data_IF_455944531019
#
_entry.id   IF_455944531019
#
_cell.length_a   1.000
_cell.length_b   1.000
_cell.length_c   1.000
_cell.angle_alpha   90.00
_cell.angle_beta   90.00
_cell.angle_gamma   90.00
#
_symmetry.space_group_name_H-M   'P 1'
#
loop_
_entity.id
_entity.type
_entity.pdbx_description
1 polymer ?
#
# COMPACT_ATOMS: atom_id res chain seq x y z
N UNK A 1 15.35 -7.47 3.01
CA UNK A 1 14.50 -6.26 4.20
C UNK A 1 13.11 -6.75 3.16
N UNK A 2 12.57 -7.28 4.01
CA UNK A 2 11.00 -7.14 3.62
C UNK A 2 10.38 -6.43 4.95
N UNK A 3 10.58 -5.10 4.51
CA UNK A 3 9.56 -4.08 5.16
C UNK A 3 7.86 -4.25 4.55
N UNK A 4 7.71 -4.23 5.82
CA UNK A 4 5.77 -3.78 5.64
C UNK A 4 5.23 -2.82 5.72
N UNK A 5 4.93 -2.05 5.09
CA UNK A 5 4.40 -0.92 5.10
C UNK A 5 2.91 -0.24 5.61
N UNK A 6 2.53 0.39 6.45
CA UNK A 6 1.44 0.57 6.72
C UNK A 6 0.81 1.88 5.81
N UNK A 7 -0.51 1.86 5.95
CA UNK A 7 -1.73 2.80 4.68
C UNK A 7 -1.14 4.07 4.51
N UNK A 8 -0.35 5.02 5.83
CA UNK A 8 0.33 6.21 5.73
C UNK A 8 1.41 6.31 4.72
N UNK A 9 2.10 5.22 4.86
CA UNK A 9 3.31 4.90 4.16
C UNK A 9 3.60 4.68 2.73
N UNK A 10 2.49 4.13 2.48
CA UNK A 10 2.03 3.99 1.14
C UNK A 10 1.35 5.01 0.56
N UNK A 11 0.45 5.78 0.99
CA UNK A 11 -0.45 7.03 0.77
C UNK A 11 0.78 7.97 0.32
N UNK A 12 2.19 8.37 1.31
CA UNK A 12 3.59 8.94 1.12
C UNK A 12 4.24 8.36 -0.19
N UNK A 13 4.39 7.72 -0.08
CA UNK A 13 5.13 6.99 -1.44
C UNK A 13 4.32 6.94 -2.73
N UNK A 14 3.12 6.87 -2.85
CA UNK A 14 2.39 6.89 -4.10
C UNK A 14 1.95 8.49 -3.79
N UNK A 15 2.07 9.24 -3.27
CA UNK A 15 1.54 10.51 -2.99
C UNK A 15 -0.20 10.58 -3.56
N UNK A 16 -0.56 9.75 -2.49
CA UNK A 16 -2.02 9.62 -2.95
C UNK A 16 -2.45 10.38 -1.55
N UNK A 17 -3.40 11.60 -1.67
CA UNK A 17 -3.91 12.25 -0.49
C UNK A 17 -5.14 11.84 0.46
N UNK A 18 -6.06 11.03 -0.17
CA UNK A 18 -7.11 10.19 0.36
C UNK A 18 -7.43 8.82 0.40
N UNK A 19 -7.24 8.49 1.81
CA UNK A 19 -7.63 7.02 2.12
C UNK A 19 -8.53 6.38 0.80
N UNK A 20 -9.79 7.29 0.38
CA UNK A 20 -10.15 6.60 -0.40
C UNK A 20 -9.63 6.36 -1.69
N UNK A 21 -8.97 6.94 -1.98
CA UNK A 21 -7.96 6.48 -3.15
C UNK A 21 -7.46 5.26 -3.39
N UNK A 22 -6.62 4.99 -1.85
CA UNK A 22 -5.85 3.87 -1.20
C UNK A 22 -7.13 2.67 -1.57
N UNK A 23 -8.24 2.97 -0.88
CA UNK A 23 -9.62 1.75 -1.19
C UNK A 23 -9.91 1.38 -2.22
N UNK A 24 -9.67 2.54 -3.05
CA UNK A 24 -10.25 2.40 -4.73
C UNK A 24 -9.43 1.71 -5.51
N UNK A 25 -7.89 1.98 -5.66
CA UNK A 25 -6.92 1.09 -5.65
C UNK A 25 -6.40 -0.32 -5.17
N UNK A 26 -7.12 -1.02 -4.37
CA UNK A 26 -7.25 -2.06 -3.39
C UNK A 26 -8.20 -3.00 -4.12
N UNK A 27 -9.43 -1.78 -4.30
CA UNK A 27 -10.46 -2.82 -4.99
C UNK A 27 -10.59 -3.06 -6.83
N UNK A 28 -9.27 -2.39 -7.03
CA UNK A 28 -9.07 -2.39 -8.57
C UNK A 28 -7.87 -3.19 -8.66
N UNK A 29 -7.23 -3.98 -7.49
CA UNK A 29 -6.43 -4.73 -7.24
C UNK A 29 -4.62 -4.28 -7.82
N UNK A 30 -4.62 -2.92 -7.86
CA UNK A 30 -3.43 -1.72 -8.09
C UNK A 30 -2.30 -2.01 -7.13
N UNK A 31 -3.08 -2.25 -5.76
CA UNK A 31 -2.53 -2.18 -4.54
C UNK A 31 -2.83 -3.53 -4.06
N UNK A 32 -1.67 -4.32 -3.60
CA UNK A 32 -2.05 -5.71 -2.95
C UNK A 32 -1.65 -5.41 -1.03
N UNK A 33 -3.27 -5.33 -0.30
CA UNK A 33 -2.63 -5.81 1.44
C UNK A 33 -1.82 -6.88 1.42
N UNK A 34 -0.43 -6.84 1.96
CA UNK A 34 0.24 -8.20 2.23
C UNK A 34 -0.19 -9.03 3.17
N UNK A 35 -0.61 -8.62 4.29
CA UNK A 35 -1.23 -8.91 5.66
C UNK A 35 -1.47 -7.75 6.39
N UNK A 36 -2.65 -8.63 7.57
CA UNK A 36 -3.31 -8.10 8.42
C UNK A 36 -3.12 -8.32 9.44
N UNK A 37 -2.77 -7.22 10.39
CA UNK A 37 -2.12 -6.92 12.02
C UNK A 37 -3.39 -6.67 12.77
N UNK A 38 -4.66 -7.64 13.37
CA UNK A 38 -5.63 -7.34 13.45
C UNK A 38 -6.54 -6.44 12.39
N UNK A 39 -7.06 -5.00 12.59
CA UNK A 39 -7.57 -4.30 11.47
C UNK A 39 -6.97 -3.90 10.71
N UNK A 40 -5.66 -3.25 11.21
CA UNK A 40 -4.24 -2.47 10.46
C UNK A 40 -3.46 -3.39 9.40
N UNK A 41 -4.23 -2.79 8.00
CA UNK A 41 -3.38 -3.09 6.68
C UNK A 41 -1.93 -2.95 6.96
N UNK A 42 -1.29 -3.91 5.97
CA UNK A 42 -0.08 -3.79 5.81
C UNK A 42 0.61 -4.02 3.77
N UNK A 43 1.16 -3.96 3.70
CA UNK A 43 1.64 -3.30 2.61
C UNK A 43 2.81 -4.05 2.17
N UNK A 44 3.24 -4.79 0.98
CA UNK A 44 4.99 -5.34 0.97
C UNK A 44 5.93 -3.86 0.09
N UNK A 45 6.40 -3.35 1.00
CA UNK A 45 7.64 -2.23 0.26
C UNK A 45 7.63 -3.00 -1.16
N UNK A 46 8.03 -3.89 -1.97
CA UNK A 46 8.45 -4.59 -3.43
C UNK A 46 7.33 -4.44 -3.50
N UNK A 47 6.24 -4.58 -3.56
CA UNK A 47 5.14 -4.66 -4.52
C UNK A 47 4.55 -2.98 -4.70
N UNK A 48 5.19 -1.95 -3.79
CA UNK A 48 4.88 -0.83 -3.61
C UNK A 48 5.88 -0.05 -4.56
N UNK A 49 6.98 -0.51 -4.53
CA UNK A 49 8.29 -0.51 -5.30
C UNK A 49 7.90 -0.49 -6.78
N UNK A 50 7.58 -1.78 -6.88
CA UNK A 50 7.12 -2.02 -8.68
C UNK A 50 6.29 -1.35 -9.09
N UNK A 51 5.03 -0.93 -8.15
CA UNK A 51 4.33 -0.34 -8.97
C UNK A 51 4.69 1.45 -9.22
N UNK A 52 5.91 1.87 -8.36
CA UNK A 52 6.70 3.11 -8.71
C UNK A 52 7.47 3.28 -9.66
N UNK A 53 7.66 1.73 -10.43
CA UNK A 53 8.46 1.43 -11.45
C UNK A 53 10.20 1.49 -11.17
N UNK A 54 10.32 1.08 -10.06
CA UNK A 54 11.92 1.21 -9.45
C UNK A 54 11.75 -0.13 -9.11
#
# INVERSE_FOLDING_TARGET
MNSLLNSKQVMELLNIKSETTLIKYEREGIIKVARRFGNQKRYSFKHIQKILGE
#
